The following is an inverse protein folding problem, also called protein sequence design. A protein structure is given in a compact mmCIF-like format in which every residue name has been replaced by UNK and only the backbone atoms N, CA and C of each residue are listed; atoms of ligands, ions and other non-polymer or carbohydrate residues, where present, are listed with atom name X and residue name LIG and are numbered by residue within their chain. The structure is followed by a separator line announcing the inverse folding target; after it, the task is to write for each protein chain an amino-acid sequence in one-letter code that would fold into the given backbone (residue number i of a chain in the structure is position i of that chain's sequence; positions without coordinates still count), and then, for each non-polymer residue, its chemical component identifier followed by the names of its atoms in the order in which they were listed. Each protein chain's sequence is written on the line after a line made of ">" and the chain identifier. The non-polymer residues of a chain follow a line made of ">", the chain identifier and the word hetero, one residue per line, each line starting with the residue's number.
data_IF_231617898954
#
_entry.id   IF_231617898954
#
_cell.length_a   1.000
_cell.length_b   1.000
_cell.length_c   1.000
_cell.angle_alpha   90.00
_cell.angle_beta   90.00
_cell.angle_gamma   90.00
#
_symmetry.space_group_name_H-M   'P 1'
#
loop_
_entity.id
_entity.type
_entity.pdbx_description
1 polymer ?
#
# COMPACT_ATOMS: atom_id res chain seq x y z
N UNK A 1 -6.76 8.01 12.53
CA UNK A 1 -5.74 7.17 12.69
C UNK A 1 -4.21 7.92 12.16
N UNK A 2 -4.48 8.63 11.18
CA UNK A 2 -3.54 9.69 10.39
C UNK A 2 -3.16 10.37 11.56
N UNK A 3 -4.38 11.04 12.13
CA UNK A 3 -3.70 12.24 12.48
C UNK A 3 -2.57 11.78 14.02
N UNK A 4 -2.62 10.18 14.39
CA UNK A 4 -1.38 10.00 15.36
C UNK A 4 -0.31 9.64 14.80
N UNK A 5 -0.11 9.57 13.92
CA UNK A 5 0.87 9.59 12.74
C UNK A 5 1.17 10.81 12.91
N UNK A 6 0.87 12.04 12.44
CA UNK A 6 1.14 12.96 12.25
C UNK A 6 1.41 14.02 13.89
N UNK A 7 0.57 13.40 14.36
CA UNK A 7 0.74 14.02 15.62
C UNK A 7 2.21 13.61 16.29
N UNK A 8 2.23 12.67 16.32
CA UNK A 8 3.81 12.08 16.60
C UNK A 8 5.11 12.25 15.59
N UNK A 9 4.93 12.70 14.55
CA UNK A 9 5.72 13.20 13.75
C UNK A 9 6.28 14.92 13.90
N UNK A 10 4.93 15.49 14.53
CA UNK A 10 5.30 16.88 14.77
C UNK A 10 5.90 16.82 16.25
N UNK A 11 5.69 16.19 16.96
CA UNK A 11 6.21 15.69 18.72
C UNK A 11 7.53 15.77 18.70
N UNK A 12 8.10 14.30 17.83
CA UNK A 12 9.61 13.52 18.19
C UNK A 12 10.42 14.21 16.55
N UNK A 13 9.54 14.73 16.00
CA UNK A 13 10.46 14.74 14.49
C UNK A 13 10.64 13.06 13.83
N UNK A 14 10.33 12.27 14.45
CA UNK A 14 10.67 10.87 13.71
C UNK A 14 9.12 10.45 12.73
N UNK A 15 9.73 9.65 11.93
CA UNK A 15 8.28 8.86 11.09
C UNK A 15 7.48 7.34 11.97
N UNK A 16 6.97 7.52 12.42
CA UNK A 16 5.86 6.86 13.02
C UNK A 16 5.85 5.40 12.19
N UNK A 17 5.66 5.38 10.77
CA UNK A 17 5.77 4.64 10.06
C UNK A 17 6.77 3.89 9.73
N UNK A 18 8.51 4.29 9.42
CA UNK A 18 8.62 4.00 9.71
C UNK A 18 9.90 3.31 10.68
N UNK A 19 9.58 3.77 11.77
CA UNK A 19 9.99 2.96 13.20
C UNK A 19 8.99 1.78 13.46
N UNK A 20 8.15 2.00 13.11
CA UNK A 20 7.24 0.52 12.83
C UNK A 20 7.80 -0.55 11.97
N UNK A 21 8.12 -0.11 10.81
CA UNK A 21 8.51 -0.69 9.84
C UNK A 21 10.09 -1.41 10.31
N UNK A 22 11.04 -0.81 10.93
CA UNK A 22 11.85 -1.07 11.56
C UNK A 22 12.14 -2.22 12.73
N UNK A 23 11.57 -1.57 13.27
CA UNK A 23 11.70 -2.23 15.06
C UNK A 23 10.57 -3.14 15.31
N UNK A 24 9.29 -3.59 14.71
CA UNK A 24 8.83 -4.79 15.17
C UNK A 24 8.60 -5.87 13.90
N UNK A 25 8.63 -6.81 14.52
CA UNK A 25 8.62 -8.38 13.82
C UNK A 25 7.86 -8.23 12.25
N UNK A 26 8.18 -8.76 11.70
CA UNK A 26 7.35 -9.02 10.09
C UNK A 26 6.39 -10.11 10.84
N UNK A 27 5.64 -9.88 11.36
CA UNK A 27 4.25 -10.89 11.84
C UNK A 27 2.43 -9.70 11.75
N UNK A 28 1.32 -10.34 11.45
CA UNK A 28 0.40 -10.09 10.93
C UNK A 28 0.35 -8.75 12.13
N UNK A 29 0.59 -8.65 13.07
CA UNK A 29 0.24 -7.55 14.01
C UNK A 29 1.18 -6.12 13.71
N UNK A 30 2.00 -6.32 13.23
CA UNK A 30 2.49 -4.88 12.22
C UNK A 30 1.65 -4.82 10.95
N UNK A 31 1.56 -5.82 10.39
CA UNK A 31 0.69 -5.48 8.89
C UNK A 31 -0.38 -4.78 9.49
N UNK A 32 -1.20 -5.29 10.58
CA UNK A 32 -2.36 -4.31 10.81
C UNK A 32 -1.94 -3.25 11.40
N UNK A 33 -1.11 -2.90 12.38
CA UNK A 33 -0.72 -1.65 12.61
C UNK A 33 -0.01 -0.46 11.60
N UNK A 34 0.24 -0.69 11.20
CA UNK A 34 0.60 0.20 9.42
C UNK A 34 -0.44 -0.04 8.55
N UNK A 35 -1.89 -0.72 8.47
CA UNK A 35 -2.76 -0.74 7.95
C UNK A 35 -4.03 0.37 8.63
N UNK A 36 -4.09 0.47 9.79
CA UNK A 36 -4.34 1.41 10.32
C UNK A 36 -3.66 3.37 10.11
N UNK A 37 -2.75 2.63 10.24
CA UNK A 37 -2.01 4.31 9.99
C UNK A 37 -1.56 4.77 8.40
N UNK A 38 -1.81 3.96 7.62
CA UNK A 38 -1.53 4.79 6.41
C UNK A 38 -2.52 5.22 6.04
N UNK A 39 -2.64 6.45 4.85
CA UNK A 39 -3.73 6.41 4.17
C UNK A 39 -4.33 5.31 3.14
N UNK A 40 -5.63 5.11 2.78
CA UNK A 40 -6.25 4.15 2.52
C UNK A 40 -5.69 3.75 1.03
N UNK A 41 -5.44 5.22 0.02
CA UNK A 41 -4.93 5.00 -1.49
C UNK A 41 -3.30 4.27 -1.10
N UNK A 42 -2.59 4.96 0.19
CA UNK A 42 -1.11 4.22 0.42
C UNK A 42 -1.34 2.73 0.64
N UNK A 43 -2.21 2.50 1.56
CA UNK A 43 -2.51 1.16 2.05
C UNK A 43 -2.71 0.59 0.70
N UNK A 44 -3.66 0.45 0.17
CA UNK A 44 -3.95 0.00 -1.21
C UNK A 44 -3.08 -0.06 -2.30
N UNK A 45 -1.69 0.67 -3.03
CA UNK A 45 -1.08 0.83 -3.74
C UNK A 45 -0.09 -0.16 -3.25
N UNK A 46 0.37 -0.44 -1.70
CA UNK A 46 1.16 -1.20 -1.19
C UNK A 46 0.50 -2.62 -1.22
N UNK A 47 -0.41 -2.81 -1.17
CA UNK A 47 -1.02 -4.44 -1.18
C UNK A 47 -1.38 -4.60 -2.76
N UNK A 48 -1.71 -3.62 -3.43
CA UNK A 48 -1.24 -3.77 -5.14
C UNK A 48 0.64 -4.70 -5.24
N UNK A 49 0.97 -3.44 -4.85
CA UNK A 49 2.56 -3.71 -4.85
C UNK A 49 3.01 -5.34 -4.51
N UNK A 50 2.70 -5.47 -3.36
CA UNK A 50 3.24 -6.57 -2.50
C UNK A 50 2.58 -7.80 -3.13
N UNK A 51 0.72 -7.81 -3.61
CA UNK A 51 0.53 -8.90 -4.47
C UNK A 51 1.02 -9.67 -5.54
N UNK A 52 1.65 -8.13 -6.33
CA UNK A 52 2.13 -8.63 -7.66
C UNK A 52 4.08 -9.05 -7.21
N UNK A 53 4.44 -8.61 -6.09
CA UNK A 53 5.98 -9.11 -5.62
C UNK A 53 6.32 -10.29 -5.52
N UNK A 54 7.06 -10.93 -6.77
CA UNK A 54 7.55 -12.41 -6.01
C UNK A 54 7.58 -13.23 -7.68
N UNK A 55 7.21 -14.48 -6.85
CA UNK A 55 7.30 -15.78 -8.13
C UNK A 55 5.79 -16.23 -7.68
N UNK A 56 4.67 -15.48 -8.97
CA UNK A 56 3.39 -15.90 -9.00
C UNK A 56 2.45 -14.05 -8.63
N UNK A 57 1.50 -14.15 -8.58
CA UNK A 57 0.67 -12.94 -8.52
C UNK A 57 -0.38 -13.26 -7.47
N UNK A 58 -0.75 -12.36 -5.89
CA UNK A 58 -2.32 -12.96 -5.30
C UNK A 58 -3.28 -12.04 -5.78
N UNK A 59 -3.68 -12.72 -6.98
CA UNK A 59 -4.82 -13.02 -8.05
C UNK A 59 -6.20 -12.22 -6.79
N UNK A 60 -6.16 -12.56 -5.52
CA UNK A 60 -7.34 -12.07 -4.52
C UNK A 60 -7.27 -10.36 -4.39
N UNK A 61 -6.07 -10.35 -3.87
CA UNK A 61 -5.75 -9.22 -3.19
C UNK A 61 -5.87 -8.24 -4.39
N UNK A 62 -5.19 -8.41 -5.72
CA UNK A 62 -5.27 -7.86 -7.13
C UNK A 62 -6.65 -7.81 -7.25
N UNK A 63 -7.71 -8.70 -7.51
CA UNK A 63 -9.71 -8.61 -7.58
C UNK A 63 -9.89 -7.87 -6.66
N UNK A 64 -9.70 -7.82 -5.34
CA UNK A 64 -10.45 -7.47 -4.51
C UNK A 64 -10.49 -5.67 -4.16
N UNK A 65 -9.25 -5.19 -4.27
CA UNK A 65 -8.67 -3.97 -4.85
C UNK A 65 -9.55 -3.43 -5.95
N UNK A 66 -9.25 -3.97 -6.70
CA UNK A 66 -9.18 -3.41 -8.64
C UNK A 66 -10.72 -3.24 -8.57
N UNK A 67 -11.80 -4.30 -8.29
CA UNK A 67 -12.96 -4.68 -8.36
C UNK A 67 -14.22 -3.87 -7.61
N UNK A 68 -13.10 -3.48 -6.03
CA UNK A 68 -14.59 -2.78 -5.27
C UNK A 68 -14.47 -1.75 -5.00
N UNK A 69 -13.11 -0.74 -5.21
CA UNK A 69 -12.65 0.21 -5.25
C UNK A 69 -13.87 1.54 -6.94
N UNK A 70 -14.17 2.76 -5.98
CA UNK A 70 -14.53 3.80 -7.32
C UNK A 70 -13.31 4.33 -7.84
N UNK A 71 -13.77 4.81 -8.80
CA UNK A 71 -13.47 5.30 -9.86
C UNK A 71 -12.02 6.60 -9.16
N UNK A 72 -13.08 7.12 -7.93
CA UNK A 72 -12.24 8.18 -7.21
C UNK A 72 -11.12 7.67 -6.69
N UNK A 73 -11.50 6.61 -6.38
CA UNK A 73 -10.05 5.74 -5.14
C UNK A 73 -9.34 5.14 -6.14
N UNK A 74 -9.59 4.63 -7.32
CA UNK A 74 -8.54 3.81 -8.39
C UNK A 74 -7.64 5.61 -9.06
N UNK A 75 -8.08 6.32 -8.96
CA UNK A 75 -7.32 7.40 -9.27
C UNK A 75 -6.52 7.96 -8.17
N UNK A 76 -7.13 7.78 -6.93
CA UNK A 76 -5.97 8.10 -5.88
C UNK A 76 -4.77 6.83 -5.39
N UNK A 77 -4.90 5.84 -5.38
CA UNK A 77 -4.43 4.88 -5.87
C UNK A 77 -3.31 4.73 -6.73
N UNK A 78 -3.61 4.98 -8.46
CA UNK A 78 -2.52 5.13 -8.95
C UNK A 78 -0.97 6.14 -8.38
N UNK A 79 -1.85 7.39 -8.15
CA UNK A 79 -1.11 8.27 -7.38
C UNK A 79 0.07 7.95 -6.55
N UNK A 80 -0.52 7.48 -5.34
CA UNK A 80 -0.16 7.18 -4.67
C UNK A 80 1.33 5.69 -5.01
N UNK A 81 0.63 5.23 -5.75
CA UNK A 81 1.62 3.88 -6.16
C UNK A 81 2.35 4.12 -7.03
N UNK A 82 2.63 5.20 -8.45
CA UNK A 82 3.42 6.19 -8.43
C UNK A 82 4.22 6.69 -7.87
N UNK A 83 4.05 7.64 -6.58
CA UNK A 83 4.60 8.13 -5.79
C UNK A 83 5.71 7.30 -5.16
N UNK A 84 5.17 5.77 -4.25
CA UNK A 84 6.24 5.12 -3.75
C UNK A 84 6.78 4.35 -4.85
N UNK A 85 6.70 3.22 -5.80
CA UNK A 85 7.23 3.01 -6.76
C UNK A 85 8.02 3.22 -7.94
N UNK A 86 7.55 4.32 -8.35
CA UNK A 86 7.96 5.02 -9.33
C UNK A 86 8.18 4.48 -10.98
N UNK A 87 6.42 3.46 -10.81
CA UNK A 87 6.48 2.68 -11.44
C UNK A 87 4.71 3.47 -11.74
N UNK A 88 3.80 2.94 -13.26
CA UNK A 88 2.49 3.25 -13.13
C UNK A 88 1.84 1.65 -12.68
N UNK A 89 0.66 1.60 -12.36
CA UNK A 89 0.23 0.73 -11.64
C UNK A 89 -0.50 -0.38 -12.85
N UNK A 90 -0.62 0.50 -14.06
CA UNK A 90 -1.00 -0.28 -14.95
C UNK A 90 0.00 -0.63 -15.68
N UNK A 91 1.37 -0.44 -15.82
CA UNK A 91 2.58 -0.97 -16.29
C UNK A 91 2.51 -2.40 -15.12
N UNK A 92 2.88 -2.46 -14.25
CA UNK A 92 3.14 -3.67 -13.38
C UNK A 92 2.45 -4.58 -13.07
N UNK A 93 0.65 -3.74 -13.27
CA UNK A 93 -0.29 -5.32 -13.66
C UNK A 93 -0.46 -6.06 -15.03
N UNK A 94 0.65 -5.27 -16.01
CA UNK A 94 0.72 -5.63 -17.68
C UNK A 94 1.91 -6.34 -17.55
N UNK A 95 2.39 -6.61 -16.53
CA UNK A 95 3.83 -6.97 -16.56
C UNK A 95 3.44 -8.72 -15.71
N UNK A 96 2.50 -8.91 -14.50
CA UNK A 96 2.45 -9.27 -14.08
C UNK A 96 1.35 -10.42 -14.39
N UNK A 97 0.81 -9.72 -14.65
CA UNK A 97 -0.56 -10.63 -15.61
C UNK A 97 -0.72 -10.85 -17.15
N UNK A 98 -1.40 -11.90 -17.42
CA UNK A 98 -1.72 -12.45 -18.74
C UNK A 98 -3.09 -12.92 -18.90
N UNK A 99 -3.81 -12.32 -20.32
CA UNK A 99 -4.75 -13.09 -20.33
C UNK A 99 -6.15 -11.80 -20.89
N UNK A 100 -7.19 -11.96 -21.15
CA UNK A 100 -8.24 -11.30 -21.49
C UNK A 100 -9.32 -10.60 -20.49
#
# INVERSE_FOLDING_TARGET
>A
RRLIAQAYKNRYQEDLIEIIQNELPDDGAKELILALLYEMDVYDAISLHSSMKGLGTDEHVLTEILVTRSNDQIRAIRKAYTKLYNTQLEADIGEDTSGT
#
